data_IF_550347633299
#
_entry.id   IF_550347633299
#
_cell.length_a   1.000
_cell.length_b   1.000
_cell.length_c   1.000
_cell.angle_alpha   90.00
_cell.angle_beta   90.00
_cell.angle_gamma   90.00
#
_symmetry.space_group_name_H-M   'P 1'
#
loop_
_entity.id
_entity.type
_entity.pdbx_description
1 polymer ?
#
# COMPACT_ATOMS: atom_id res chain seq x y z
N UNK A 1 44.47 -1.57 -25.47
CA UNK A 1 44.38 -2.04 -24.46
C UNK A 1 42.72 -2.02 -24.19
N UNK A 2 41.91 -2.68 -24.06
CA UNK A 2 40.40 -3.07 -24.18
C UNK A 2 40.30 -2.89 -22.27
N UNK A 3 39.80 -1.84 -21.84
CA UNK A 3 39.33 -2.10 -20.29
C UNK A 3 38.13 -2.84 -20.39
N UNK A 4 38.03 -3.53 -19.54
CA UNK A 4 37.14 -4.89 -19.37
C UNK A 4 36.15 -4.35 -18.47
N UNK A 5 35.25 -3.97 -18.68
CA UNK A 5 34.17 -3.25 -18.21
C UNK A 5 33.84 -3.55 -16.64
N UNK A 6 34.53 -2.48 -15.76
CA UNK A 6 34.20 -2.68 -14.25
C UNK A 6 32.66 -3.34 -13.73
N UNK A 7 32.54 -4.58 -13.71
CA UNK A 7 30.98 -4.99 -12.99
C UNK A 7 30.93 -4.70 -11.86
N UNK A 8 30.28 -4.16 -11.56
CA UNK A 8 29.45 -4.24 -10.16
C UNK A 8 28.71 -4.85 -9.67
N UNK A 9 28.73 -5.75 -8.90
CA UNK A 9 27.80 -6.75 -8.31
C UNK A 9 27.39 -6.71 -6.39
N UNK A 10 26.03 -6.90 -6.56
CA UNK A 10 25.27 -6.74 -5.49
C UNK A 10 24.84 -7.99 -4.60
N UNK A 11 25.49 -8.33 -3.38
CA UNK A 11 24.82 -9.79 -2.84
C UNK A 11 23.32 -9.64 -2.51
N UNK A 12 22.56 -10.46 -2.55
CA UNK A 12 20.94 -10.17 -1.87
C UNK A 12 20.57 -11.90 -1.43
N UNK A 13 19.60 -11.74 -0.33
CA UNK A 13 19.08 -13.18 -0.26
C UNK A 13 17.59 -12.76 -0.85
N UNK A 14 17.08 -14.02 -1.75
CA UNK A 14 15.66 -14.05 -2.09
C UNK A 14 14.87 -14.10 -1.51
N UNK A 15 13.45 -13.66 -1.09
CA UNK A 15 13.00 -13.98 0.07
C UNK A 15 12.29 -15.67 0.30
N UNK A 16 12.19 -15.87 -0.90
CA UNK A 16 11.73 -17.55 -1.11
C UNK A 16 12.96 -18.37 -0.78
N UNK A 17 14.06 -18.32 -0.74
CA UNK A 17 15.59 -18.93 -0.82
C UNK A 17 16.01 -18.80 0.45
N UNK A 18 16.92 -19.81 0.97
CA UNK A 18 17.59 -19.66 2.35
C UNK A 18 19.04 -19.52 1.80
N UNK A 19 19.42 -19.50 0.75
CA UNK A 19 20.71 -19.07 -0.11
C UNK A 19 20.75 -17.37 -0.52
N UNK A 20 22.12 -17.12 -0.66
CA UNK A 20 22.80 -15.91 -1.16
C UNK A 20 23.05 -15.75 -2.61
N UNK A 21 22.48 -14.93 -2.82
CA UNK A 21 22.32 -14.69 -4.55
C UNK A 21 23.27 -13.22 -4.71
N UNK A 22 23.73 -12.97 -5.95
CA UNK A 22 24.93 -12.15 -6.49
C UNK A 22 24.07 -11.52 -7.55
N UNK A 23 23.90 -10.57 -7.84
CA UNK A 23 23.05 -9.89 -9.57
C UNK A 23 24.27 -8.08 -9.88
N UNK A 24 24.00 -8.58 -11.44
CA UNK A 24 24.83 -7.16 -11.84
C UNK A 24 24.29 -6.16 -11.49
N UNK A 25 25.13 -4.96 -11.06
CA UNK A 25 24.57 -3.52 -11.52
C UNK A 25 24.31 -2.35 -12.30
N UNK A 26 25.18 -3.03 -13.33
CA UNK A 26 25.16 -2.44 -14.57
C UNK A 26 23.83 -2.23 -15.28
N UNK A 27 23.81 -0.79 -15.67
CA UNK A 27 22.44 -0.33 -16.16
C UNK A 27 22.77 0.67 -17.26
N UNK A 28 22.21 0.12 -18.46
CA UNK A 28 22.37 1.59 -19.66
C UNK A 28 21.26 2.46 -19.58
N UNK A 29 21.20 3.81 -20.45
CA UNK A 29 19.90 4.54 -20.78
C UNK A 29 19.76 4.95 -22.10
N UNK A 30 19.14 3.94 -22.81
CA UNK A 30 18.72 4.03 -24.20
C UNK A 30 17.42 5.48 -24.47
N UNK A 31 17.24 6.29 -25.32
CA UNK A 31 16.32 6.60 -25.72
C UNK A 31 15.51 7.07 -24.68
N UNK A 32 16.30 7.74 -23.05
CA UNK A 32 15.31 7.97 -21.85
C UNK A 32 14.95 6.42 -21.27
N UNK A 33 14.84 5.55 -21.50
CA UNK A 33 14.72 4.34 -21.01
C UNK A 33 15.80 3.40 -20.26
N UNK A 34 15.56 3.54 -18.99
CA UNK A 34 16.48 2.53 -18.39
C UNK A 34 16.48 0.99 -18.91
N UNK A 35 17.72 0.24 -19.20
CA UNK A 35 17.55 -0.85 -19.04
C UNK A 35 18.72 -1.67 -17.60
N UNK A 36 18.82 -2.53 -17.31
CA UNK A 36 18.84 -3.19 -16.59
C UNK A 36 19.67 -4.56 -16.70
N UNK A 37 20.92 -4.87 -16.81
CA UNK A 37 21.33 -6.58 -16.14
C UNK A 37 20.22 -7.45 -16.00
N UNK A 38 20.18 -8.63 -16.32
CA UNK A 38 19.26 -9.81 -16.17
C UNK A 38 20.52 -10.81 -15.42
N UNK A 39 21.18 -10.55 -14.98
CA UNK A 39 22.43 -11.05 -14.55
C UNK A 39 21.79 -11.99 -12.69
N UNK A 40 21.52 -12.94 -12.78
CA UNK A 40 21.53 -13.22 -11.37
C UNK A 40 21.87 -14.46 -11.06
N UNK A 41 22.82 -14.86 -9.93
CA UNK A 41 23.48 -16.33 -9.80
C UNK A 41 23.49 -16.35 -8.21
N UNK A 42 23.15 -17.75 -8.02
CA UNK A 42 24.04 -17.69 -6.70
C UNK A 42 24.96 -17.72 -6.10
N UNK A 43 25.55 -17.33 -5.22
CA UNK A 43 26.97 -16.72 -4.78
C UNK A 43 28.15 -17.90 -4.66
N UNK A 44 28.18 -19.25 -4.78
CA UNK A 44 28.61 -19.92 -4.49
C UNK A 44 29.27 -20.33 -6.28
N UNK A 45 28.18 -20.21 -7.03
CA UNK A 45 28.64 -20.83 -8.75
C UNK A 45 28.56 -19.55 -9.30
N UNK A 46 28.79 -17.86 -8.93
CA UNK A 46 29.46 -17.18 -9.30
C UNK A 46 30.91 -17.10 -8.73
N UNK A 47 31.02 -17.26 -7.45
CA UNK A 47 32.70 -17.52 -6.85
C UNK A 47 33.17 -18.83 -7.87
N UNK A 48 32.38 -19.94 -8.18
CA UNK A 48 33.69 -20.68 -8.94
C UNK A 48 33.57 -20.14 -10.62
N UNK A 49 32.69 -19.51 -11.45
CA UNK A 49 32.75 -19.30 -12.43
C UNK A 49 33.88 -17.86 -12.39
N UNK A 50 33.70 -16.90 -11.42
CA UNK A 50 35.15 -16.11 -10.86
C UNK A 50 36.58 -16.84 -11.11
N UNK A 51 36.53 -18.37 -10.52
CA UNK A 51 37.59 -19.12 -10.44
C UNK A 51 38.58 -19.31 -11.35
N UNK A 52 37.17 -19.96 -12.37
CA UNK A 52 37.23 -20.92 -13.47
C UNK A 52 37.62 -19.55 -14.84
N UNK A 53 37.36 -18.01 -14.61
CA UNK A 53 37.91 -16.94 -15.21
C UNK A 53 36.93 -16.74 -16.70
N UNK A 54 35.60 -17.21 -16.13
CA UNK A 54 33.72 -17.14 -16.64
C UNK A 54 33.49 -15.94 -16.08
N UNK A 55 33.97 -14.95 -16.77
CA UNK A 55 32.94 -13.36 -16.41
C UNK A 55 31.75 -13.13 -17.13
N UNK A 56 30.95 -13.05 -16.58
CA UNK A 56 29.75 -12.86 -16.92
C UNK A 56 29.66 -11.27 -17.95
N UNK A 57 28.62 -11.61 -19.21
CA UNK A 57 28.64 -10.40 -20.26
C UNK A 57 26.95 -10.25 -19.66
N UNK A 58 26.96 -8.90 -19.99
CA UNK A 58 25.90 -8.01 -19.22
C UNK A 58 24.81 -8.54 -20.56
N UNK A 59 23.86 -9.11 -20.36
CA UNK A 59 22.37 -8.92 -21.20
C UNK A 59 21.46 -7.76 -21.02
N UNK A 60 21.11 -6.43 -21.06
CA UNK A 60 20.20 -5.43 -20.99
C UNK A 60 18.59 -5.98 -20.85
N UNK A 61 18.03 -5.96 -20.26
CA UNK A 61 16.22 -5.96 -20.58
C UNK A 61 15.42 -4.48 -19.78
N UNK A 62 14.60 -4.09 -20.84
CA UNK A 62 13.78 -2.95 -20.24
C UNK A 62 12.79 -2.84 -19.42
N UNK A 63 13.65 -2.16 -18.36
CA UNK A 63 12.15 -1.99 -16.67
C UNK A 63 11.04 -1.95 -17.02
N UNK A 64 10.08 -2.62 -17.34
CA UNK A 64 8.98 -3.01 -17.59
C UNK A 64 7.78 -1.89 -16.09
N UNK A 65 8.85 -1.61 -15.05
CA UNK A 65 8.47 -0.25 -14.63
C UNK A 65 9.35 0.45 -13.91
N UNK A 66 9.42 1.38 -14.57
CA UNK A 66 10.20 2.95 -13.99
C UNK A 66 9.34 3.52 -13.60
N UNK A 67 9.52 3.38 -11.93
CA UNK A 67 9.18 4.15 -11.01
C UNK A 67 10.09 5.55 -11.07
N UNK A 68 8.88 6.08 -11.68
CA UNK A 68 9.35 8.04 -11.77
C UNK A 68 9.93 8.32 -10.83
N UNK A 69 9.90 9.37 -10.23
CA UNK A 69 10.47 10.92 -9.47
C UNK A 69 8.76 11.05 -8.62
N UNK A 70 7.58 10.99 -10.10
CA UNK A 70 6.46 11.42 -9.59
C UNK A 70 5.58 10.10 -8.52
N UNK A 71 6.41 8.79 -9.05
CA UNK A 71 5.60 7.62 -7.95
C UNK A 71 6.21 8.01 -6.76
N UNK A 72 7.82 8.06 -6.49
CA UNK A 72 8.36 8.34 -4.69
C UNK A 72 7.92 9.71 -4.33
N UNK A 73 7.38 10.63 -4.94
CA UNK A 73 6.91 11.51 -4.17
C UNK A 73 5.12 11.80 -3.87
N UNK A 74 4.26 10.60 -5.08
CA UNK A 74 2.97 10.48 -4.84
C UNK A 74 3.09 9.68 -3.33
N UNK A 75 3.91 8.63 -3.35
CA UNK A 75 4.11 7.59 -1.65
C UNK A 75 4.64 8.67 -0.15
N UNK A 76 5.20 9.66 -0.85
CA UNK A 76 5.83 10.22 0.20
C UNK A 76 4.98 11.34 0.79
N UNK A 77 3.89 12.00 -0.18
CA UNK A 77 2.67 12.94 -0.17
C UNK A 77 1.53 12.47 0.75
N UNK A 78 1.40 11.08 0.92
CA UNK A 78 0.63 10.37 1.39
C UNK A 78 0.57 10.19 2.95
N UNK A 79 1.25 10.96 3.52
CA UNK A 79 0.13 11.85 4.34
C UNK A 79 -0.50 12.05 4.77
N UNK A 80 -1.82 11.56 4.59
CA UNK A 80 -2.84 11.93 4.89
C UNK A 80 -3.07 12.78 6.10
N UNK A 81 -2.93 13.83 6.54
CA UNK A 81 -3.54 14.74 7.59
C UNK A 81 -4.67 14.67 7.33
N UNK A 82 -5.11 13.86 8.49
CA UNK A 82 -6.52 14.22 8.81
C UNK A 82 -7.12 15.29 9.17
N UNK A 83 -7.34 16.40 8.51
CA UNK A 83 -7.92 17.74 8.66
C UNK A 83 -9.13 17.91 9.06
N UNK A 84 -10.14 19.09 9.28
CA UNK A 84 -11.32 18.88 9.20
C UNK A 84 -11.68 19.18 7.72
N UNK A 85 -11.01 20.02 7.20
CA UNK A 85 -11.53 19.68 5.62
C UNK A 85 -11.56 18.56 4.77
N UNK A 86 -10.70 17.52 5.22
CA UNK A 86 -10.78 15.97 4.78
C UNK A 86 -11.86 15.02 4.99
N UNK A 87 -12.33 15.84 6.57
CA UNK A 87 -13.71 14.59 7.09
C UNK A 87 -14.46 14.81 6.26
N UNK A 88 -14.85 16.62 5.94
CA UNK A 88 -15.94 16.91 5.75
C UNK A 88 -16.42 16.50 3.90
N UNK A 89 -14.94 17.12 3.10
CA UNK A 89 -14.98 16.61 2.00
C UNK A 89 -15.40 15.03 1.61
N UNK A 90 -14.81 13.98 2.69
CA UNK A 90 -15.25 12.95 2.63
C UNK A 90 -16.78 12.55 3.06
N UNK A 91 -17.36 13.06 3.80
CA UNK A 91 -18.70 12.97 3.87
C UNK A 91 -19.80 13.23 2.68
N UNK A 92 -19.14 14.70 2.41
CA UNK A 92 -19.61 15.06 1.22
C UNK A 92 -19.85 14.11 0.17
N UNK A 93 -18.83 13.54 -0.11
CA UNK A 93 -18.79 12.43 -1.31
C UNK A 93 -19.49 11.34 -1.17
N UNK A 94 -19.80 11.19 0.22
CA UNK A 94 -20.46 9.69 0.58
C UNK A 94 -21.76 10.32 0.69
N UNK A 95 -22.66 11.41 0.57
CA UNK A 95 -23.74 11.80 0.88
C UNK A 95 -23.98 11.92 -0.53
N UNK A 96 -23.16 12.34 -1.22
CA UNK A 96 -24.00 12.64 -2.73
C UNK A 96 -24.10 10.81 -3.64
N UNK A 97 -23.04 10.32 -3.50
CA UNK A 97 -22.45 9.41 -4.30
C UNK A 97 -24.35 8.44 -3.83
N UNK A 98 -24.34 8.33 -2.36
CA UNK A 98 -25.83 7.66 -1.83
C UNK A 98 -26.78 8.45 -1.98
N UNK A 99 -27.06 9.18 -2.41
CA UNK A 99 -28.14 10.58 -2.90
C UNK A 99 -28.80 10.12 -1.61
N UNK A 100 -28.43 10.73 -0.43
CA UNK A 100 -28.54 10.86 0.74
C UNK A 100 -29.24 12.56 0.76
N UNK A 101 -30.23 12.37 1.63
CA UNK A 101 -30.82 14.47 1.59
C UNK A 101 -29.43 15.35 2.38
N UNK A 102 -29.57 16.06 2.08
CA UNK A 102 -28.74 17.26 3.09
C UNK A 102 -28.85 17.27 4.42
N UNK A 103 -30.38 17.46 4.74
CA UNK A 103 -31.28 17.31 6.10
C UNK A 103 -30.62 16.15 6.68
N UNK A 104 -30.32 14.73 6.47
CA UNK A 104 -30.02 13.80 6.86
C UNK A 104 -28.41 14.23 7.22
N UNK A 105 -27.67 14.87 6.48
CA UNK A 105 -26.29 14.94 6.26
C UNK A 105 -26.35 16.08 7.36
N UNK A 106 -26.84 16.97 8.03
CA UNK A 106 -27.55 17.89 9.33
C UNK A 106 -27.80 17.30 10.29
N UNK A 107 -28.57 16.32 10.17
CA UNK A 107 -28.77 15.63 11.39
C UNK A 107 -28.15 15.22 12.66
N UNK A 108 -28.67 15.94 13.28
CA UNK A 108 -27.95 15.32 15.09
C UNK A 108 -27.73 14.25 15.32
N UNK A 109 -28.71 13.12 15.11
CA UNK A 109 -28.42 11.75 14.89
C UNK A 109 -27.26 11.57 14.23
N UNK A 110 -26.60 11.78 12.74
CA UNK A 110 -25.71 11.36 12.11
C UNK A 110 -24.23 12.19 13.12
N UNK A 111 -24.59 13.31 13.51
CA UNK A 111 -23.50 14.25 14.21
C UNK A 111 -22.94 13.24 15.38
N UNK A 112 -24.32 13.09 16.16
CA UNK A 112 -24.01 12.17 17.52
C UNK A 112 -23.17 11.03 17.20
N UNK A 113 -23.32 10.22 15.81
CA UNK A 113 -22.91 8.73 15.66
C UNK A 113 -21.06 9.13 15.12
N UNK A 114 -20.93 10.21 14.60
CA UNK A 114 -19.35 10.91 14.59
C UNK A 114 -18.65 11.47 15.27
N UNK A 115 -19.59 11.71 16.87
CA UNK A 115 -18.60 12.00 18.22
C UNK A 115 -18.37 10.77 18.62
N UNK A 116 -19.23 9.76 18.97
CA UNK A 116 -19.23 8.68 19.30
C UNK A 116 -18.08 7.57 18.47
N UNK A 117 -18.20 7.94 17.24
CA UNK A 117 -17.13 6.62 16.25
C UNK A 117 -15.48 7.61 16.85
N UNK A 118 -15.22 9.07 17.12
CA UNK A 118 -14.13 9.33 17.39
C UNK A 118 -13.72 9.63 18.78
N UNK A 119 -14.80 9.49 20.01
CA UNK A 119 -14.36 8.84 21.13
C UNK A 119 -13.95 7.47 21.52
N UNK A 120 -15.25 6.54 20.46
CA UNK A 120 -14.16 4.77 20.55
C UNK A 120 -12.80 5.32 20.61
N UNK A 121 -12.39 5.75 19.09
CA UNK A 121 -11.10 5.94 18.55
C UNK A 121 -9.94 6.40 19.66
N UNK A 122 -10.34 7.44 20.50
CA UNK A 122 -9.55 8.33 21.58
C UNK A 122 -9.19 7.17 23.02
N UNK A 123 -10.38 6.45 23.17
CA UNK A 123 -10.33 5.45 24.63
C UNK A 123 -9.44 4.12 23.90
N UNK A 124 -9.52 3.79 22.82
CA UNK A 124 -8.86 3.20 21.99
C UNK A 124 -7.35 3.56 21.30
N UNK A 125 -6.48 4.57 22.01
CA UNK A 125 -5.56 5.03 21.05
C UNK A 125 -4.66 4.19 20.62
N UNK A 126 -3.98 2.64 20.85
CA UNK A 126 -3.56 1.48 20.61
C UNK A 126 -4.03 0.71 18.97
N UNK A 127 -5.23 0.72 19.40
CA UNK A 127 -5.79 -0.17 18.83
C UNK A 127 -6.17 0.40 16.99
N UNK A 128 -5.92 -0.56 16.50
CA UNK A 128 -6.26 0.00 14.47
C UNK A 128 -7.46 0.29 14.30
N UNK A 129 -8.10 0.94 13.63
CA UNK A 129 -9.85 1.54 13.50
C UNK A 129 -10.42 0.26 12.94
N UNK A 130 -9.89 -0.51 11.71
CA UNK A 130 -9.93 -1.21 11.65
C UNK A 130 -10.06 -2.73 12.28
N UNK A 131 -9.69 -2.71 13.47
CA UNK A 131 -10.05 -3.58 14.53
C UNK A 131 -11.19 -3.17 15.45
N UNK A 132 -11.17 -2.00 15.74
CA UNK A 132 -12.87 -1.34 16.31
C UNK A 132 -13.56 -1.33 15.88
N UNK A 133 -13.76 -1.14 14.71
CA UNK A 133 -15.23 -1.50 13.66
C UNK A 133 -14.82 -2.01 12.33
N UNK A 134 -15.23 -3.01 12.41
CA UNK A 134 -15.23 -4.17 11.69
C UNK A 134 -16.22 -3.76 10.44
N UNK A 135 -15.80 -3.94 9.57
CA UNK A 135 -17.00 -4.00 8.14
C UNK A 135 -18.06 -5.52 8.62
N UNK A 136 -19.35 -4.92 8.20
CA UNK A 136 -20.30 -6.45 8.61
C UNK A 136 -20.78 -6.24 6.96
N UNK A 137 -21.10 -7.63 7.37
CA UNK A 137 -21.45 -7.95 5.85
C UNK A 137 -22.89 -7.87 6.10
N UNK A 138 -23.41 -7.52 4.88
CA UNK A 138 -25.12 -7.33 4.67
C UNK A 138 -26.39 -8.22 5.51
N UNK A 139 -25.58 -9.76 6.06
CA UNK A 139 -26.88 -10.57 6.42
C UNK A 139 -26.56 -10.13 7.99
N UNK A 140 -25.51 -9.86 8.10
CA UNK A 140 -25.48 -9.27 9.70
C UNK A 140 -25.72 -7.86 10.19
N UNK A 141 -25.75 -6.78 9.44
CA UNK A 141 -26.06 -5.77 9.24
C UNK A 141 -28.11 -5.90 9.43
N UNK A 142 -28.65 -6.39 8.36
CA UNK A 142 -30.09 -6.73 8.59
C UNK A 142 -30.44 -7.51 9.74
N UNK A 143 -30.08 -8.68 10.33
CA UNK A 143 -30.22 -9.25 11.72
C UNK A 143 -30.18 -7.88 12.71
N UNK A 144 -29.01 -7.20 12.52
CA UNK A 144 -29.03 -6.47 13.28
C UNK A 144 -29.87 -5.11 13.94
N UNK A 145 -30.63 -4.73 12.35
CA UNK A 145 -31.03 -3.89 12.42
C UNK A 145 -32.44 -4.24 12.86
N UNK A 146 -32.97 -5.67 12.49
CA UNK A 146 -33.77 -6.09 13.05
C UNK A 146 -34.33 -6.17 14.48
N UNK A 147 -33.10 -6.44 15.44
CA UNK A 147 -32.98 -6.23 16.62
C UNK A 147 -33.44 -5.04 17.38
N UNK A 148 -32.27 -3.47 17.13
CA UNK A 148 -32.20 -2.43 16.89
C UNK A 148 -33.69 -1.93 16.71
N UNK A 149 -34.66 -2.43 15.69
CA UNK A 149 -36.26 -2.18 15.43
C UNK A 149 -36.92 -2.30 16.49
N UNK A 150 -36.84 -3.69 17.09
CA UNK A 150 -37.65 -4.12 18.27
C UNK A 150 -37.28 -3.60 19.49
N UNK A 151 -36.01 -3.58 19.89
CA UNK A 151 -35.67 -2.80 21.53
C UNK A 151 -36.41 -0.98 21.19
N UNK A 152 -36.44 -0.77 20.01
CA UNK A 152 -37.03 0.62 19.65
C UNK A 152 -38.41 0.37 20.03
N UNK A 153 -39.27 -0.48 19.39
CA UNK A 153 -40.76 -0.44 19.01
C UNK A 153 -41.21 -1.01 20.93
N UNK A 154 -40.02 -1.59 20.93
CA UNK A 154 -40.40 -1.76 23.26
C UNK A 154 -40.16 -0.63 23.83
N UNK A 155 -39.56 0.18 23.55
CA UNK A 155 -39.37 1.58 24.38
C UNK A 155 -40.22 2.54 23.96
N UNK A 156 -41.16 2.16 22.98
CA UNK A 156 -41.76 3.26 22.17
C UNK A 156 -43.41 2.94 22.75
N UNK A 157 -43.21 2.00 23.36
CA UNK A 157 -44.67 1.58 24.37
C UNK A 157 -44.84 1.27 25.74
#
# INVERSE_FOLDING_TARGET
MTESPKHSFTRYKDRDKKKMYVKCNNFKIENGVRYICTYSKREDHHNCDIREGKFHKCKFESVSKQTTIDDIIKISSQKFTHTKESVLRKMLFFIGKNNLSLLIAESKELYELIIEAIQLGQENPRTAPTSLFKPHKRNSLTYLFALVADECHQLSL
#
